data_IF_781308893753
#
_entry.id   IF_781308893753
#
_cell.length_a   1.000
_cell.length_b   1.000
_cell.length_c   1.000
_cell.angle_alpha   90.00
_cell.angle_beta   90.00
_cell.angle_gamma   90.00
#
_symmetry.space_group_name_H-M   'P 1'
#
loop_
_entity.id
_entity.type
_entity.pdbx_description
1 polymer ?
#
# COMPACT_ATOMS: atom_id res chain seq x y z
N UNK A 1 -27.82 -63.16 29.78
CA UNK A 1 -27.57 -62.30 29.62
C UNK A 1 -26.12 -61.45 29.41
N UNK A 2 -25.63 -61.02 28.32
CA UNK A 2 -24.56 -60.62 27.75
C UNK A 2 -23.05 -60.47 28.69
N UNK A 3 -22.17 -61.88 27.43
CA UNK A 3 -20.63 -61.05 27.33
C UNK A 3 -20.56 -60.00 26.47
N UNK A 4 -20.04 -58.68 26.56
CA UNK A 4 -19.23 -57.91 26.22
C UNK A 4 -17.79 -58.12 25.79
N UNK A 5 -17.57 -58.40 24.87
CA UNK A 5 -16.06 -58.98 24.71
C UNK A 5 -15.67 -57.33 24.32
N UNK A 6 -14.37 -56.79 24.65
CA UNK A 6 -13.82 -55.72 23.61
C UNK A 6 -12.64 -56.04 22.94
N UNK A 7 -12.72 -55.86 21.46
CA UNK A 7 -11.24 -55.93 21.29
C UNK A 7 -11.44 -54.61 19.91
N UNK A 8 -10.27 -53.75 20.38
CA UNK A 8 -9.52 -53.18 19.64
C UNK A 8 -8.53 -53.34 18.46
N UNK A 9 -9.29 -52.63 17.42
CA UNK A 9 -8.58 -53.09 15.73
C UNK A 9 -8.36 -51.71 15.30
N UNK A 10 -7.07 -51.09 15.52
CA UNK A 10 -5.93 -49.83 15.14
C UNK A 10 -5.82 -50.75 13.95
N UNK A 11 -6.27 -50.02 12.33
CA UNK A 11 -5.83 -49.78 10.91
C UNK A 11 -5.18 -48.90 10.85
N UNK A 12 -3.71 -48.93 10.85
CA UNK A 12 -3.40 -47.49 9.82
C UNK A 12 -3.18 -48.32 8.71
N UNK A 13 -4.23 -47.47 7.45
CA UNK A 13 -4.10 -47.55 6.20
C UNK A 13 -3.08 -46.40 5.85
N UNK A 14 -2.03 -46.92 5.55
CA UNK A 14 -0.78 -46.31 4.54
C UNK A 14 -1.36 -46.08 3.90
N UNK A 15 -0.67 -44.81 2.56
CA UNK A 15 -0.88 -43.96 1.81
C UNK A 15 -0.80 -44.92 0.37
N UNK A 16 -1.00 -44.90 -0.59
CA UNK A 16 -0.43 -43.92 -1.65
C UNK A 16 -1.36 -44.10 -3.50
N UNK A 17 -1.44 -43.60 -3.92
CA UNK A 17 -2.26 -43.12 -5.12
C UNK A 17 -3.00 -43.92 -5.81
N UNK A 18 -4.14 -42.64 -6.13
CA UNK A 18 -4.53 -42.53 -7.94
C UNK A 18 -4.79 -41.32 -8.01
N UNK A 19 -4.16 -40.81 -9.51
CA UNK A 19 -4.22 -39.70 -9.98
C UNK A 19 -5.49 -39.47 -10.56
N UNK A 20 -6.44 -38.31 -9.95
CA UNK A 20 -7.33 -37.71 -11.33
C UNK A 20 -7.76 -36.48 -10.38
N UNK A 21 -7.21 -35.59 -11.76
CA UNK A 21 -8.29 -33.99 -11.01
C UNK A 21 -6.91 -33.43 -10.72
N UNK A 22 -5.55 -32.89 -11.24
CA UNK A 22 -4.84 -31.59 -11.14
C UNK A 22 -5.93 -30.32 -12.41
N UNK A 23 -6.73 -30.27 -11.64
CA UNK A 23 -7.06 -28.62 -12.27
C UNK A 23 -7.78 -28.08 -10.79
N UNK A 24 -7.23 -27.59 -9.74
CA UNK A 24 -7.49 -26.09 -9.43
C UNK A 24 -6.46 -25.15 -9.52
N UNK A 25 -7.06 -24.17 -10.51
CA UNK A 25 -5.88 -22.87 -11.16
C UNK A 25 -6.18 -22.50 -8.58
N UNK A 26 -4.70 -22.18 -8.80
CA UNK A 26 -5.19 -22.12 -7.48
C UNK A 26 -4.59 -20.35 -7.62
N UNK A 27 -5.13 -19.57 -8.55
CA UNK A 27 -5.23 -17.92 -7.97
C UNK A 27 -4.87 -18.04 -6.36
N UNK A 28 -4.18 -18.01 -5.85
CA UNK A 28 -3.41 -18.02 -4.63
C UNK A 28 -4.20 -16.05 -4.75
N UNK A 29 -5.20 -16.09 -4.05
CA UNK A 29 -5.58 -14.52 -3.61
C UNK A 29 -4.48 -13.74 -2.49
N UNK A 30 -3.80 -13.12 -3.00
CA UNK A 30 -3.04 -12.49 -1.62
C UNK A 30 -3.71 -11.92 -0.39
N UNK A 31 -3.23 -12.67 0.63
CA UNK A 31 -4.29 -12.77 1.79
C UNK A 31 -3.65 -11.01 2.27
N UNK A 32 -4.71 -10.29 2.31
CA UNK A 32 -4.04 -8.61 2.73
C UNK A 32 -4.45 -8.94 4.39
N UNK A 33 -2.87 -8.17 4.93
CA UNK A 33 -3.00 -7.42 6.54
C UNK A 33 -4.30 -6.72 6.70
N UNK A 34 -4.32 -6.46 8.26
CA UNK A 34 -5.52 -4.99 8.12
C UNK A 34 -5.60 -4.03 7.61
N UNK A 35 -4.72 -3.47 7.76
CA UNK A 35 -3.87 -2.34 7.37
C UNK A 35 -3.89 -2.18 5.43
N UNK A 36 -3.36 -3.28 5.27
CA UNK A 36 -3.61 -3.22 3.27
C UNK A 36 -5.30 -3.24 2.89
N UNK A 37 -5.89 -4.01 3.64
CA UNK A 37 -7.44 -3.97 3.53
C UNK A 37 -7.83 -2.61 3.69
N UNK A 38 -7.30 -1.81 4.70
CA UNK A 38 -7.81 -0.13 4.58
C UNK A 38 -7.70 0.46 3.46
N UNK A 39 -6.30 0.14 2.76
CA UNK A 39 -5.66 1.03 1.84
C UNK A 39 -6.32 0.81 0.48
N UNK A 40 -7.13 -0.70 0.35
CA UNK A 40 -7.90 -0.90 -0.84
C UNK A 40 -9.06 0.50 -1.06
N UNK A 41 -9.02 0.48 -2.39
CA UNK A 41 -10.15 1.45 -2.92
C UNK A 41 -9.01 2.59 -3.64
N UNK A 42 -10.44 3.71 -3.74
CA UNK A 42 -9.12 4.91 -4.18
C UNK A 42 -9.06 6.13 -3.22
N UNK A 43 -7.87 7.12 -3.77
CA UNK A 43 -7.55 8.21 -2.30
C UNK A 43 -6.90 9.35 -3.59
N UNK A 44 -7.47 10.49 -3.05
CA UNK A 44 -6.95 11.57 -3.67
C UNK A 44 -6.20 12.55 -2.61
N UNK A 45 -5.11 13.09 -3.18
CA UNK A 45 -4.33 14.11 -2.59
C UNK A 45 -5.23 15.27 -2.27
N UNK A 46 -5.37 15.71 -0.99
CA UNK A 46 -6.02 16.74 -0.49
C UNK A 46 -5.04 17.83 -0.15
N UNK A 47 -3.98 17.91 0.57
CA UNK A 47 -3.29 18.68 1.34
C UNK A 47 -1.86 18.19 1.63
N UNK A 48 -0.46 19.14 1.25
CA UNK A 48 0.99 19.30 2.00
C UNK A 48 0.97 19.42 3.57
N UNK A 49 0.85 19.27 4.27
CA UNK A 49 1.00 19.44 6.19
C UNK A 49 2.71 20.03 6.06
N UNK A 50 3.50 20.46 6.53
CA UNK A 50 4.91 20.90 7.27
C UNK A 50 4.50 20.49 8.22
N UNK A 51 5.58 19.81 9.48
CA UNK A 51 5.64 19.53 10.73
C UNK A 51 6.59 20.14 10.99
N UNK A 52 6.88 20.42 11.87
CA UNK A 52 8.01 20.48 13.03
C UNK A 52 8.56 19.29 13.94
N UNK A 53 9.74 19.24 14.10
CA UNK A 53 10.15 18.26 14.92
C UNK A 53 9.27 17.59 15.84
N UNK A 54 8.40 18.28 16.62
CA UNK A 54 7.69 17.42 17.81
C UNK A 54 6.50 16.79 17.14
N UNK A 55 5.97 17.03 15.62
CA UNK A 55 4.61 16.63 14.89
C UNK A 55 3.55 17.88 14.64
N UNK A 56 4.06 19.04 15.29
CA UNK A 56 3.26 19.79 15.31
C UNK A 56 2.62 20.89 13.75
N UNK A 57 1.67 20.85 13.49
CA UNK A 57 1.54 21.63 11.94
C UNK A 57 2.15 23.04 12.28
N UNK A 58 3.11 23.35 11.28
CA UNK A 58 3.45 24.56 10.72
C UNK A 58 2.60 25.42 9.76
N UNK A 59 2.26 24.37 9.21
CA UNK A 59 1.68 25.52 7.29
C UNK A 59 0.86 23.86 7.02
N UNK A 60 0.14 24.48 6.22
CA UNK A 60 -0.50 23.80 5.14
C UNK A 60 -0.61 23.64 3.91
N UNK A 61 -0.83 22.82 2.67
CA UNK A 61 -0.86 23.74 1.54
C UNK A 61 -2.05 22.13 0.82
N UNK A 62 -2.79 23.07 0.15
CA UNK A 62 -3.77 22.38 -0.73
C UNK A 62 -3.73 22.19 -2.18
N UNK A 63 -2.99 20.89 -2.40
CA UNK A 63 -2.27 20.11 -3.47
C UNK A 63 -2.94 19.09 -3.69
N UNK A 64 -3.80 18.94 -5.04
CA UNK A 64 -4.56 17.69 -5.64
C UNK A 64 -3.45 17.32 -7.21
N UNK A 65 -2.43 16.82 -6.97
CA UNK A 65 -1.78 16.50 -7.87
C UNK A 65 -1.91 14.99 -8.55
N UNK A 66 -1.84 13.98 -7.46
CA UNK A 66 -1.78 12.75 -7.32
C UNK A 66 -3.22 12.07 -6.60
N UNK A 67 -3.43 10.49 -7.56
CA UNK A 67 -3.98 9.58 -6.85
C UNK A 67 -3.80 8.51 -6.72
N UNK A 68 -4.08 7.76 -5.80
CA UNK A 68 -3.55 6.60 -5.74
C UNK A 68 -5.09 5.19 -5.77
N UNK A 69 -4.77 4.44 -6.73
CA UNK A 69 -6.06 3.33 -6.16
C UNK A 69 -5.45 2.13 -6.48
N UNK A 70 -5.79 0.95 -4.73
CA UNK A 70 -5.18 0.05 -4.77
C UNK A 70 -6.49 -1.06 -4.80
N UNK A 71 -5.72 -2.36 -5.30
CA UNK A 71 -6.14 -3.26 -5.67
C UNK A 71 -5.96 -4.33 -4.60
N UNK A 72 -7.04 -5.33 -4.10
CA UNK A 72 -6.91 -6.04 -3.26
C UNK A 72 -5.80 -7.29 -3.63
N UNK A 73 -5.43 -7.58 -4.76
CA UNK A 73 -4.13 -8.27 -5.16
C UNK A 73 -3.20 -7.69 -5.34
N UNK A 74 -3.01 -6.45 -5.09
CA UNK A 74 -1.23 -6.26 -4.87
C UNK A 74 -0.84 -5.09 -5.65
N UNK A 75 -1.39 -4.67 -6.89
CA UNK A 75 -1.68 -3.91 -7.78
C UNK A 75 -2.36 -2.85 -7.60
N UNK A 76 -2.25 -1.84 -8.22
CA UNK A 76 -2.80 -0.42 -8.12
C UNK A 76 -2.20 0.44 -9.21
N UNK A 77 -2.71 1.42 -9.44
CA UNK A 77 -2.41 3.01 -9.96
C UNK A 77 -2.36 4.13 -9.36
N UNK A 78 -1.06 4.29 -10.07
CA UNK A 78 -0.97 5.78 -9.64
C UNK A 78 -1.31 7.00 -10.87
N UNK A 79 -1.69 8.15 -10.47
CA UNK A 79 -2.63 9.03 -11.32
C UNK A 79 -1.73 9.92 -11.40
N UNK A 80 -1.51 11.28 -12.08
CA UNK A 80 -1.53 12.87 -12.23
C UNK A 80 -2.83 12.97 -12.52
N UNK A 81 -3.49 13.95 -11.81
CA UNK A 81 -4.79 14.16 -11.96
C UNK A 81 -4.76 15.73 -12.82
N UNK A 82 -6.09 15.98 -13.74
CA UNK A 82 -6.00 16.96 -14.56
C UNK A 82 -6.06 17.74 -14.36
N UNK A 83 -6.04 18.51 -12.85
CA UNK A 83 -5.29 19.67 -12.63
C UNK A 83 -4.33 20.45 -13.00
N UNK A 84 -4.07 22.12 -13.72
CA UNK A 84 -3.55 22.78 -14.13
C UNK A 84 -1.96 23.01 -13.53
N UNK A 85 -2.27 22.96 -12.27
CA UNK A 85 -1.21 23.04 -11.32
C UNK A 85 0.18 22.05 -11.14
N UNK A 86 -0.87 20.92 -11.28
CA UNK A 86 0.08 19.30 -11.59
C UNK A 86 0.89 19.22 -12.93
N UNK A 87 0.52 19.50 -14.01
CA UNK A 87 1.11 19.20 -15.37
C UNK A 87 2.56 19.49 -16.00
N UNK A 88 3.63 20.05 -14.96
CA UNK A 88 4.65 20.87 -14.88
C UNK A 88 5.57 19.40 -15.66
N UNK A 89 5.74 19.14 -16.88
CA UNK A 89 6.84 18.91 -17.41
C UNK A 89 6.46 16.94 -17.60
N UNK A 90 5.52 16.78 -16.49
CA UNK A 90 5.07 15.44 -17.01
C UNK A 90 4.60 14.83 -18.03
N UNK A 91 4.67 14.31 -18.88
CA UNK A 91 3.93 13.44 -20.19
C UNK A 91 3.24 11.57 -20.14
N UNK A 92 2.59 11.52 -18.49
CA UNK A 92 1.84 10.57 -18.25
C UNK A 92 0.74 11.18 -17.53
N UNK A 93 -0.49 10.07 -17.51
CA UNK A 93 -1.67 10.40 -16.81
C UNK A 93 -1.90 9.74 -15.62
N UNK A 94 -1.10 8.75 -16.16
CA UNK A 94 -1.82 7.15 -15.38
C UNK A 94 -0.41 6.28 -15.16
N UNK A 95 0.06 5.43 -14.14
CA UNK A 95 1.05 4.68 -14.09
C UNK A 95 0.39 3.64 -13.42
N UNK A 96 1.03 2.03 -13.40
CA UNK A 96 0.03 0.92 -13.14
C UNK A 96 1.68 0.54 -11.90
N UNK A 97 0.97 0.01 -10.87
CA UNK A 97 2.22 -0.42 -9.49
C UNK A 97 1.94 -1.44 -8.93
N UNK A 98 2.92 -1.90 -8.39
CA UNK A 98 2.80 -2.92 -7.70
C UNK A 98 2.61 -2.27 -5.94
N UNK A 99 1.97 -3.22 -4.79
CA UNK A 99 2.16 -1.93 -3.70
C UNK A 99 2.49 -3.38 -2.69
N UNK A 100 2.72 -3.26 -1.24
CA UNK A 100 2.70 -3.56 -0.09
C UNK A 100 2.55 -2.92 1.15
N UNK A 101 2.41 -3.60 2.31
CA UNK A 101 2.61 -3.09 3.88
C UNK A 101 3.66 -4.16 4.10
N UNK A 102 4.79 -3.23 4.41
CA UNK A 102 5.75 -3.96 5.96
C UNK A 102 5.73 -2.73 6.62
N UNK A 103 5.70 -3.64 7.84
CA UNK A 103 6.28 -2.71 9.27
C UNK A 103 5.46 -1.33 9.09
N UNK A 104 4.16 -0.92 9.01
CA UNK A 104 3.67 0.24 8.83
C UNK A 104 4.61 1.21 7.86
N UNK A 105 5.20 0.75 6.71
CA UNK A 105 5.44 1.07 5.64
C UNK A 105 4.71 0.80 4.00
N UNK A 106 4.55 1.75 3.28
CA UNK A 106 4.05 1.36 2.14
C UNK A 106 4.86 1.74 1.19
N UNK A 107 5.07 -0.04 0.57
CA UNK A 107 6.04 0.34 -0.39
C UNK A 107 5.70 -0.04 -2.15
N UNK A 108 6.09 0.85 -2.90
CA UNK A 108 5.79 0.91 -4.50
C UNK A 108 6.95 0.36 -4.85
N UNK A 109 6.47 -0.41 -5.94
CA UNK A 109 7.13 -1.09 -6.78
C UNK A 109 6.94 -1.68 -8.45
N UNK A 110 7.57 -2.44 -9.08
CA UNK A 110 6.94 -2.72 -10.32
C UNK A 110 6.57 -1.27 -11.73
N UNK A 111 6.70 -0.83 -11.17
CA UNK A 111 6.55 0.78 -12.06
C UNK A 111 6.26 0.60 -13.39
N UNK A 112 4.87 0.33 -14.17
CA UNK A 112 4.58 -0.24 -15.36
C UNK A 112 5.55 -1.38 -15.66
N UNK A 113 5.79 -1.82 -14.89
CA UNK A 113 6.04 -3.32 -14.98
C UNK A 113 7.25 -3.86 -15.58
N UNK A 114 8.36 -2.74 -15.09
CA UNK A 114 9.93 -2.92 -14.99
C UNK A 114 10.04 -2.74 -13.46
N UNK A 115 10.64 -3.71 -13.33
CA UNK A 115 11.79 -4.16 -12.14
C UNK A 115 12.13 -2.45 -11.18
N UNK A 116 11.61 -1.65 -10.96
CA UNK A 116 11.63 -0.87 -10.66
C UNK A 116 11.30 -0.34 -9.13
N UNK A 117 11.73 -0.67 -7.77
CA UNK A 117 11.15 -0.05 -6.87
C UNK A 117 10.92 1.62 -7.37
N UNK A 118 10.09 2.33 -6.78
CA UNK A 118 9.84 3.82 -6.63
C UNK A 118 10.88 4.06 -5.28
N UNK A 119 11.60 4.37 -5.34
CA UNK A 119 12.79 4.53 -4.19
C UNK A 119 12.70 6.48 -4.34
N UNK A 120 11.55 6.62 -2.96
CA UNK A 120 11.60 7.88 -2.42
C UNK A 120 12.96 8.88 -1.87
N UNK A 121 13.54 9.20 -3.03
CA UNK A 121 15.21 9.76 -1.80
C UNK A 121 15.89 8.84 -1.12
N UNK A 122 15.80 7.43 -1.59
CA UNK A 122 16.31 6.27 -1.23
C UNK A 122 16.25 6.20 0.25
N UNK A 123 14.90 5.87 0.14
CA UNK A 123 14.11 5.14 1.23
C UNK A 123 13.45 4.18 0.32
N UNK A 124 13.22 3.07 1.35
CA UNK A 124 12.26 2.00 0.32
C UNK A 124 10.63 1.68 0.44
N UNK A 125 10.26 2.83 0.68
CA UNK A 125 8.78 2.93 1.03
C UNK A 125 8.58 4.37 1.49
N UNK A 126 7.18 4.40 1.94
CA UNK A 126 6.60 5.51 2.54
C UNK A 126 6.17 5.18 3.84
N UNK A 127 6.53 6.13 5.12
CA UNK A 127 6.48 5.29 6.56
C UNK A 127 4.30 5.89 6.47
N UNK A 128 3.75 5.01 7.23
CA UNK A 128 2.15 4.89 7.06
C UNK A 128 2.07 5.78 8.77
N UNK A 129 1.53 7.20 8.05
CA UNK A 129 1.27 8.43 9.40
C UNK A 129 0.02 7.86 10.24
N UNK A 130 -1.27 7.68 9.29
CA UNK A 130 -1.98 7.22 9.89
C UNK A 130 -3.33 6.58 8.69
N UNK A 131 -4.14 5.97 8.64
CA UNK A 131 -5.12 5.26 7.68
C UNK A 131 -7.19 4.99 8.45
N UNK A 132 -7.21 5.61 7.95
CA UNK A 132 -8.96 5.18 8.26
C UNK A 132 -9.92 5.08 7.53
N UNK A 133 -11.17 4.87 7.50
CA UNK A 133 -11.99 4.95 6.27
C UNK A 133 -12.30 5.94 5.41
N UNK A 134 -11.58 7.26 5.78
CA UNK A 134 -11.87 8.25 4.55
C UNK A 134 -10.47 8.91 4.71
N UNK A 135 -9.44 9.20 5.44
CA UNK A 135 -8.17 9.65 5.31
C UNK A 135 -7.02 8.54 5.33
N UNK A 136 -5.86 8.62 4.39
CA UNK A 136 -4.78 8.16 4.27
C UNK A 136 -3.65 9.07 4.42
N UNK A 137 -2.53 9.25 5.59
CA UNK A 137 -1.82 9.85 5.67
C UNK A 137 -0.12 8.65 5.43
N UNK A 138 0.66 9.84 4.49
CA UNK A 138 1.85 9.16 5.28
C UNK A 138 2.81 10.23 5.22
N UNK A 139 4.22 10.17 5.44
CA UNK A 139 5.26 10.81 5.38
C UNK A 139 5.76 10.99 4.09
N UNK A 140 6.57 11.63 3.71
CA UNK A 140 7.24 12.20 2.59
C UNK A 140 8.56 12.36 2.61
N UNK A 141 9.74 11.52 2.78
CA UNK A 141 11.48 11.54 2.86
C UNK A 141 11.79 13.14 1.87
N UNK A 142 12.10 13.79 2.73
CA UNK A 142 12.88 14.94 2.10
C UNK A 142 13.89 15.36 1.79
N UNK A 143 14.39 15.64 0.49
CA UNK A 143 16.06 15.36 0.15
C UNK A 143 16.30 16.61 0.53
N UNK A 144 17.69 17.14 0.77
CA UNK A 144 18.07 18.56 0.83
C UNK A 144 18.21 18.85 0.37
N UNK A 145 18.37 18.72 -0.87
CA UNK A 145 17.62 19.42 -2.12
C UNK A 145 16.30 20.44 -2.13
N UNK A 146 15.35 19.87 -1.53
CA UNK A 146 13.98 20.23 -1.66
C UNK A 146 14.06 20.98 -0.15
N UNK A 147 14.80 20.73 0.73
CA UNK A 147 14.39 21.64 2.17
C UNK A 147 14.12 23.09 2.18
N UNK A 148 14.80 23.47 1.23
CA UNK A 148 15.25 25.18 0.59
C UNK A 148 14.04 25.38 0.25
N UNK A 149 12.94 25.13 -0.21
CA UNK A 149 11.37 25.71 -0.63
C UNK A 149 10.53 25.74 0.59
N UNK A 150 10.94 25.08 2.02
CA UNK A 150 9.84 24.90 2.82
C UNK A 150 10.36 25.65 3.90
N UNK A 151 9.33 25.58 5.04
CA UNK A 151 9.82 26.36 5.87
C UNK A 151 11.19 26.29 6.69
N UNK A 152 12.04 27.18 7.41
CA UNK A 152 13.14 26.55 7.79
C UNK A 152 13.41 25.64 9.57
N UNK A 153 12.09 25.88 9.88
CA UNK A 153 11.62 24.31 11.04
C UNK A 153 10.72 23.49 10.60
N UNK A 154 10.62 23.32 9.65
CA UNK A 154 10.35 21.78 8.66
C UNK A 154 11.14 20.86 9.19
N UNK A 155 10.51 19.46 9.61
CA UNK A 155 11.16 18.36 10.01
C UNK A 155 10.77 17.80 9.06
N UNK A 156 9.04 17.00 9.20
CA UNK A 156 8.65 16.25 8.15
C UNK A 156 7.48 16.93 7.06
N UNK A 157 7.51 16.45 5.48
CA UNK A 157 6.21 16.57 5.22
C UNK A 157 5.57 15.41 5.40
N UNK A 158 4.34 15.69 5.38
CA UNK A 158 3.11 14.59 5.74
C UNK A 158 2.03 15.40 4.55
N UNK A 159 1.73 14.18 3.84
CA UNK A 159 0.77 13.94 2.59
C UNK A 159 0.07 13.42 3.20
N UNK A 160 -1.31 14.26 2.73
CA UNK A 160 -3.29 13.26 3.27
C UNK A 160 -4.14 13.39 1.83
N UNK A 161 -4.35 12.27 1.81
CA UNK A 161 -5.32 11.50 0.70
C UNK A 161 -6.69 11.59 1.67
N UNK A 162 -7.61 11.70 1.20
CA UNK A 162 -8.81 11.52 1.30
C UNK A 162 -9.34 10.65 0.36
N UNK A 163 -10.74 9.51 1.01
CA UNK A 163 -11.19 8.55 0.20
C UNK A 163 -12.25 9.13 -0.60
N UNK A 164 -11.75 8.74 -1.97
CA UNK A 164 -12.90 8.67 -3.56
C UNK A 164 -14.08 7.95 -2.85
N UNK A 165 -15.16 8.19 -3.12
CA UNK A 165 -16.60 7.85 -3.07
C UNK A 165 -17.20 7.10 -3.90
#
# INVERSE_FOLDING_TARGET
MKRLFILVIVAAATLMNNACGKKDDSNSVRQLNATEQKLVGKWKEAKIIQLDAQGKEITSEVKKCYSFEFFADGKGNWFLDEDAICQDGNNWTKRNIEWKVENNTLILFNLDGGENYLKFNGSGGLEIASINENVFEFYMPVSENIKGFYDPKMDKLMYHYERVK
#
